data_IF_087573115742
#
_entry.id   IF_087573115742
#
_cell.length_a   1.000
_cell.length_b   1.000
_cell.length_c   1.000
_cell.angle_alpha   90.00
_cell.angle_beta   90.00
_cell.angle_gamma   90.00
#
_symmetry.space_group_name_H-M   'P 1'
#
loop_
_entity.id
_entity.type
_entity.pdbx_description
1 polymer ?
#
# COMPACT_ATOMS: atom_id res chain seq x y z
N UNK A 1 -23.94 -10.48 63.29
CA UNK A 1 -23.16 -11.79 63.32
C UNK A 1 -22.56 -11.50 62.18
N UNK A 2 -21.47 -10.55 62.24
CA UNK A 2 -19.98 -10.98 62.70
C UNK A 2 -18.86 -10.65 61.82
N UNK A 3 -17.78 -10.24 61.55
CA UNK A 3 -16.82 -9.51 62.00
C UNK A 3 -15.83 -8.74 61.48
N UNK A 4 -15.08 -7.91 61.82
CA UNK A 4 -13.60 -7.58 62.77
C UNK A 4 -13.17 -8.36 61.73
N UNK A 5 -11.83 -7.94 62.08
CA UNK A 5 -10.84 -7.05 61.95
C UNK A 5 -9.36 -6.54 61.07
N UNK A 6 -8.74 -5.23 61.19
CA UNK A 6 -7.37 -5.18 62.11
C UNK A 6 -6.32 -5.36 60.99
N UNK A 7 -6.37 -3.71 60.42
CA UNK A 7 -4.68 -2.95 60.06
C UNK A 7 -3.46 -3.33 59.66
N UNK A 8 -2.61 -2.48 59.34
CA UNK A 8 -1.22 -1.99 59.21
C UNK A 8 -0.63 -2.20 57.72
N UNK A 9 -0.49 -0.98 57.15
CA UNK A 9 0.66 -0.55 56.27
C UNK A 9 1.55 0.25 56.74
N UNK A 10 2.94 0.11 56.86
CA UNK A 10 3.57 0.76 56.97
C UNK A 10 3.57 2.73 56.64
N UNK A 11 4.27 3.46 57.15
CA UNK A 11 4.97 4.74 56.30
C UNK A 11 6.07 3.98 56.29
N UNK A 12 6.41 4.61 54.44
CA UNK A 12 7.51 5.09 54.28
C UNK A 12 7.69 6.82 54.65
N UNK A 13 8.89 7.19 54.97
CA UNK A 13 9.25 8.32 55.12
C UNK A 13 9.24 9.37 54.13
N UNK A 14 8.50 10.92 53.64
CA UNK A 14 8.50 11.52 52.85
C UNK A 14 9.86 11.94 51.86
N UNK A 15 9.58 12.10 50.88
CA UNK A 15 10.60 12.19 49.60
C UNK A 15 9.74 12.79 48.94
N UNK A 16 9.88 14.52 48.78
CA UNK A 16 9.34 15.99 48.48
C UNK A 16 9.19 15.58 46.62
N UNK A 17 8.40 15.41 45.71
CA UNK A 17 8.07 15.93 44.86
C UNK A 17 6.48 16.13 44.27
N UNK A 18 5.99 17.15 43.59
CA UNK A 18 5.20 17.86 43.87
C UNK A 18 4.38 17.28 42.46
N UNK A 19 3.14 16.32 42.72
CA UNK A 19 1.84 16.99 41.61
C UNK A 19 0.51 15.91 42.14
N UNK A 20 -0.34 17.00 42.24
CA UNK A 20 -2.05 16.44 42.11
C UNK A 20 -2.50 15.26 42.61
N UNK A 21 -2.80 14.94 43.67
CA UNK A 21 -3.89 13.37 43.57
C UNK A 21 -5.36 14.24 43.06
N UNK A 22 -5.70 14.15 41.92
CA UNK A 22 -6.83 14.32 41.75
C UNK A 22 -7.64 13.08 42.31
N UNK A 23 -8.80 13.47 43.07
CA UNK A 23 -10.23 12.80 44.18
C UNK A 23 -11.07 12.19 42.34
N UNK A 24 -11.37 11.14 42.69
CA UNK A 24 -12.28 10.17 42.14
C UNK A 24 -14.04 10.49 42.49
N UNK A 25 -14.34 11.43 42.31
CA UNK A 25 -16.01 11.46 42.71
C UNK A 25 -16.30 10.40 41.99
N UNK A 26 -17.37 9.51 41.91
CA UNK A 26 -18.07 8.25 41.70
C UNK A 26 -19.48 8.70 42.47
N UNK A 27 -20.17 9.47 41.12
CA UNK A 27 -21.41 9.38 41.48
C UNK A 27 -22.49 8.43 40.67
N UNK A 28 -23.07 7.71 41.16
CA UNK A 28 -24.20 7.05 40.32
C UNK A 28 -25.33 7.39 40.39
N UNK A 29 -25.82 7.24 39.16
CA UNK A 29 -27.03 8.22 38.82
C UNK A 29 -27.81 7.23 38.13
N UNK A 30 -28.86 6.28 38.82
CA UNK A 30 -30.06 5.09 37.99
C UNK A 30 -31.17 5.68 37.28
N UNK A 31 -31.04 6.02 36.30
CA UNK A 31 -32.58 6.27 35.43
C UNK A 31 -32.56 6.44 33.74
N UNK A 32 -33.15 5.87 32.82
CA UNK A 32 -34.80 5.12 33.39
C UNK A 32 -34.86 4.47 31.70
N UNK A 33 -36.14 3.25 31.56
CA UNK A 33 -36.58 2.33 30.53
C UNK A 33 -37.39 3.75 29.78
N UNK A 34 -37.29 3.70 28.85
CA UNK A 34 -38.35 3.78 27.67
C UNK A 34 -38.83 2.76 26.77
N UNK A 35 -40.18 2.70 26.71
CA UNK A 35 -40.28 1.44 25.94
C UNK A 35 -41.25 2.02 24.58
N UNK A 36 -40.90 1.30 23.02
CA UNK A 36 -41.35 1.98 22.11
C UNK A 36 -42.57 0.80 21.67
N UNK A 37 -43.64 1.55 21.07
CA UNK A 37 -45.42 0.97 21.01
C UNK A 37 -45.27 -0.15 20.38
N UNK A 38 -43.71 -0.99 19.96
CA UNK A 38 -44.45 -2.07 19.45
C UNK A 38 -43.68 -3.26 20.40
N UNK A 39 -43.29 -3.45 21.40
CA UNK A 39 -43.12 -4.97 21.90
C UNK A 39 -41.92 -5.37 21.47
N UNK A 40 -41.05 -4.59 21.10
CA UNK A 40 -39.83 -5.08 20.76
C UNK A 40 -39.10 -4.91 22.07
N UNK A 41 -38.40 -5.65 23.36
CA UNK A 41 -37.41 -5.62 23.86
C UNK A 41 -36.10 -5.35 23.39
N UNK A 42 -35.26 -3.92 22.95
CA UNK A 42 -33.93 -3.53 22.86
C UNK A 42 -33.16 -3.66 24.04
N UNK A 43 -32.22 -4.73 24.00
CA UNK A 43 -31.15 -4.79 24.83
C UNK A 43 -30.15 -3.41 24.62
N UNK A 44 -30.06 -2.46 25.19
CA UNK A 44 -28.89 -1.42 24.64
C UNK A 44 -28.19 -1.64 25.48
N UNK A 45 -26.98 -2.16 25.14
CA UNK A 45 -25.86 -2.14 25.39
C UNK A 45 -25.25 -0.92 25.93
N UNK A 46 -25.48 -0.15 26.99
CA UNK A 46 -25.34 1.32 26.84
C UNK A 46 -23.79 1.43 27.53
N UNK A 47 -22.45 1.94 26.92
CA UNK A 47 -21.40 1.89 27.52
C UNK A 47 -21.57 3.59 28.31
N UNK A 48 -21.21 3.04 29.65
CA UNK A 48 -21.26 3.90 30.62
C UNK A 48 -19.34 4.48 30.70
N UNK A 49 -19.36 5.34 29.46
CA UNK A 49 -17.62 5.85 29.72
C UNK A 49 -17.75 6.88 30.50
N UNK A 50 -16.75 6.82 31.21
CA UNK A 50 -16.16 7.71 32.12
C UNK A 50 -15.48 8.71 31.15
N UNK A 51 -15.70 9.87 30.74
CA UNK A 51 -15.12 10.68 29.98
C UNK A 51 -14.32 11.58 31.25
N UNK A 52 -12.97 10.90 30.96
CA UNK A 52 -11.95 11.59 31.65
C UNK A 52 -11.40 12.90 30.11
N UNK A 53 -11.73 13.84 30.81
CA UNK A 53 -11.08 14.91 29.70
C UNK A 53 -10.10 15.25 30.23
N UNK A 54 -8.97 14.45 29.72
CA UNK A 54 -7.86 14.48 29.03
C UNK A 54 -7.14 14.12 27.70
N UNK A 55 -7.25 14.61 26.59
CA UNK A 55 -6.31 15.16 25.72
C UNK A 55 -6.47 13.41 24.70
N UNK A 56 -7.72 13.54 24.51
CA UNK A 56 -8.15 12.41 22.77
C UNK A 56 -8.19 13.21 21.99
N UNK A 57 -7.27 13.49 20.63
CA UNK A 57 -7.63 14.15 19.62
C UNK A 57 -9.00 14.10 18.90
N UNK A 58 -9.22 14.95 18.52
CA UNK A 58 -10.96 15.22 17.77
C UNK A 58 -11.26 13.70 16.98
N UNK A 59 -10.61 13.20 16.01
CA UNK A 59 -10.39 11.92 15.13
C UNK A 59 -10.93 10.79 16.01
N UNK A 60 -10.36 10.77 17.42
CA UNK A 60 -10.80 9.69 18.15
C UNK A 60 -12.21 9.62 18.74
N UNK A 61 -12.53 10.89 19.38
CA UNK A 61 -14.14 11.15 19.54
C UNK A 61 -14.97 10.70 18.80
N UNK A 62 -14.53 11.38 17.27
CA UNK A 62 -14.99 10.82 16.07
C UNK A 62 -15.75 9.76 16.13
N UNK A 63 -14.75 8.68 16.09
CA UNK A 63 -14.39 7.25 16.30
C UNK A 63 -15.31 6.28 17.17
N UNK A 64 -15.22 6.98 18.19
CA UNK A 64 -16.02 6.50 19.37
C UNK A 64 -17.53 6.79 18.84
N UNK A 65 -18.03 7.66 18.27
CA UNK A 65 -19.21 8.53 18.39
C UNK A 65 -20.17 7.51 17.35
N UNK A 66 -19.21 7.09 16.16
CA UNK A 66 -19.56 6.61 14.90
C UNK A 66 -20.13 4.97 15.39
N UNK A 67 -18.59 4.53 15.80
CA UNK A 67 -19.10 3.07 16.78
C UNK A 67 -20.70 2.65 17.67
N UNK A 68 -20.78 3.67 18.26
CA UNK A 68 -22.13 4.11 19.37
C UNK A 68 -22.99 3.99 18.31
N UNK A 69 -23.08 4.61 17.04
CA UNK A 69 -24.02 4.66 16.37
C UNK A 69 -24.31 3.31 15.53
N UNK A 70 -23.04 2.52 15.12
CA UNK A 70 -23.23 1.63 14.38
C UNK A 70 -22.79 1.89 12.73
N UNK A 71 -22.41 2.68 12.59
CA UNK A 71 -22.02 3.68 11.25
C UNK A 71 -21.27 3.18 10.69
N UNK A 72 -21.05 1.93 10.02
CA UNK A 72 -19.90 1.08 9.82
C UNK A 72 -19.17 1.48 8.17
N UNK A 73 -20.10 2.05 7.58
CA UNK A 73 -19.75 2.72 6.44
C UNK A 73 -18.72 3.86 6.53
N UNK A 74 -19.40 5.02 7.59
CA UNK A 74 -18.70 6.37 8.07
C UNK A 74 -17.26 5.30 8.61
N UNK A 75 -17.20 4.60 9.37
CA UNK A 75 -16.20 3.99 10.36
C UNK A 75 -15.07 3.75 9.51
N UNK A 76 -15.56 2.45 8.51
CA UNK A 76 -14.39 2.29 7.61
C UNK A 76 -13.88 3.86 6.65
N UNK A 77 -14.47 4.51 6.14
CA UNK A 77 -14.04 5.45 5.59
C UNK A 77 -13.11 6.71 6.13
N UNK A 78 -13.55 6.95 7.87
CA UNK A 78 -12.73 7.32 8.78
C UNK A 78 -11.59 6.51 9.20
N UNK A 79 -11.06 5.54 8.83
CA UNK A 79 -10.34 4.82 8.59
C UNK A 79 -9.18 4.71 7.46
N UNK A 80 -9.99 4.81 6.53
CA UNK A 80 -9.29 5.25 5.12
C UNK A 80 -8.56 6.20 4.92
N UNK A 81 -9.41 7.66 5.49
CA UNK A 81 -8.99 8.84 5.37
C UNK A 81 -8.03 9.25 6.33
N UNK A 82 -8.00 8.44 7.65
CA UNK A 82 -7.11 9.79 8.94
C UNK A 82 -6.25 8.42 9.75
N UNK A 83 -6.17 7.44 9.00
CA UNK A 83 -5.36 5.96 9.14
C UNK A 83 -3.99 6.21 9.56
N UNK A 84 -3.21 7.68 9.40
CA UNK A 84 -1.49 8.13 10.01
C UNK A 84 -2.05 8.70 11.49
N UNK A 85 -3.07 8.72 11.58
CA UNK A 85 -3.02 9.45 12.48
C UNK A 85 -3.94 8.82 13.81
N UNK A 86 -4.45 8.01 13.15
CA UNK A 86 -4.87 6.72 14.15
C UNK A 86 -3.44 5.73 14.46
N UNK A 87 -2.81 5.57 13.37
CA UNK A 87 -1.61 4.81 13.73
C UNK A 87 -0.85 5.53 14.23
N UNK A 88 -0.22 6.52 14.70
CA UNK A 88 0.32 7.37 15.50
C UNK A 88 0.51 6.82 16.85
N UNK A 89 -0.40 6.00 17.30
CA UNK A 89 0.12 5.20 18.61
C UNK A 89 -0.49 3.83 18.22
N UNK A 90 0.58 3.02 17.94
CA UNK A 90 0.51 1.57 17.30
C UNK A 90 -0.38 1.07 18.66
N UNK A 91 -0.04 0.77 19.90
CA UNK A 91 -0.80 0.15 20.93
C UNK A 91 -2.06 0.22 21.14
N UNK A 92 -2.86 1.76 21.04
CA UNK A 92 -4.28 2.12 20.96
C UNK A 92 -4.46 1.65 19.56
N UNK A 93 -4.05 1.46 18.34
CA UNK A 93 -4.34 1.33 17.03
C UNK A 93 -4.62 -0.17 17.30
N UNK A 94 -3.64 -1.17 17.77
CA UNK A 94 -4.19 -2.61 18.01
C UNK A 94 -5.26 -2.76 18.78
N UNK A 95 -5.35 -1.96 20.25
CA UNK A 95 -6.78 -2.16 21.06
C UNK A 95 -8.04 -1.80 20.01
N UNK A 96 -8.10 -0.81 19.01
CA UNK A 96 -8.97 0.14 18.44
C UNK A 96 -9.29 -1.24 17.31
N UNK A 97 -8.27 -1.97 16.71
CA UNK A 97 -8.45 -3.16 15.50
C UNK A 97 -8.95 -4.22 16.30
N UNK A 98 -8.55 -4.47 17.37
CA UNK A 98 -9.36 -5.99 17.95
C UNK A 98 -10.74 -5.26 18.19
N UNK A 99 -11.16 -4.17 18.76
CA UNK A 99 -12.20 -3.60 18.59
C UNK A 99 -13.13 -4.12 17.88
N UNK A 100 -12.87 -3.22 16.64
CA UNK A 100 -13.59 -3.15 15.19
C UNK A 100 -13.77 -4.63 14.85
N UNK A 101 -12.83 -5.22 15.13
CA UNK A 101 -12.71 -6.72 14.84
C UNK A 101 -14.09 -8.04 15.05
N UNK A 102 -14.14 -7.05 16.74
CA UNK A 102 -14.88 -8.18 17.24
C UNK A 102 -16.86 -7.34 17.36
N UNK A 103 -16.51 -5.99 17.38
CA UNK A 103 -18.05 -5.48 16.69
C UNK A 103 -18.60 -5.54 15.20
N UNK A 104 -17.77 -5.63 14.63
CA UNK A 104 -17.89 -5.96 12.64
C UNK A 104 -18.66 -6.93 12.48
N UNK A 105 -17.89 -8.22 13.07
CA UNK A 105 -18.21 -9.96 13.14
C UNK A 105 -19.99 -9.81 13.70
N UNK A 106 -20.33 -9.19 15.10
CA UNK A 106 -21.31 -9.05 15.75
C UNK A 106 -22.28 -8.30 14.56
N UNK A 107 -22.43 -7.40 14.55
CA UNK A 107 -23.04 -6.48 13.57
C UNK A 107 -23.50 -7.26 12.36
N UNK A 108 -22.04 -8.03 11.58
CA UNK A 108 -22.51 -8.43 10.12
C UNK A 108 -23.29 -9.49 10.35
N UNK A 109 -23.48 -10.16 11.66
CA UNK A 109 -24.14 -11.15 11.80
C UNK A 109 -25.76 -11.39 11.68
N UNK A 110 -26.06 -9.88 11.88
CA UNK A 110 -27.17 -9.35 12.11
C UNK A 110 -28.44 -8.38 11.14
N UNK A 111 -27.54 -8.43 10.05
CA UNK A 111 -27.78 -7.21 9.22
C UNK A 111 -27.85 -7.52 7.56
N UNK A 112 -28.61 -6.68 6.91
CA UNK A 112 -29.00 -7.20 5.22
C UNK A 112 -27.78 -7.69 4.82
N UNK A 113 -27.82 -8.92 3.99
CA UNK A 113 -26.23 -9.66 2.94
C UNK A 113 -26.26 -8.01 1.77
N UNK A 114 -26.90 -7.81 1.45
CA UNK A 114 -26.11 -6.71 0.48
C UNK A 114 -25.48 -5.54 0.87
N UNK A 115 -25.53 -5.29 2.08
CA UNK A 115 -25.06 -3.87 3.08
C UNK A 115 -24.11 -4.91 3.64
N UNK A 116 -24.04 -5.62 4.19
CA UNK A 116 -22.86 -6.81 4.44
C UNK A 116 -22.16 -7.08 3.44
N UNK A 117 -22.36 -8.01 2.26
CA UNK A 117 -21.02 -7.68 1.65
C UNK A 117 -20.39 -6.83 0.76
N UNK A 118 -20.93 -5.37 0.87
CA UNK A 118 -20.15 -4.41 0.60
C UNK A 118 -19.20 -4.00 2.02
N UNK A 119 -20.10 -3.88 2.87
CA UNK A 119 -18.89 -3.88 4.30
C UNK A 119 -17.80 -4.77 4.51
N UNK A 120 -18.20 -6.11 4.19
CA UNK A 120 -16.93 -6.93 4.31
C UNK A 120 -16.06 -6.62 3.29
N UNK A 121 -16.05 -6.41 2.09
CA UNK A 121 -15.36 -6.34 0.72
C UNK A 121 -14.40 -4.58 1.43
N UNK A 122 -15.21 -3.77 1.59
CA UNK A 122 -14.24 -2.65 2.21
C UNK A 122 -13.22 -2.49 3.07
N UNK A 123 -13.61 -3.65 4.28
CA UNK A 123 -13.17 -3.88 5.27
C UNK A 123 -11.60 -5.20 5.14
N UNK A 124 -12.26 -5.79 3.95
CA UNK A 124 -10.95 -6.67 3.20
C UNK A 124 -9.98 -5.75 2.90
N UNK A 125 -10.04 -4.91 1.57
CA UNK A 125 -9.60 -4.13 1.23
C UNK A 125 -8.47 -3.52 2.56
N UNK A 126 -9.41 -2.82 3.39
CA UNK A 126 -8.06 -2.00 4.45
C UNK A 126 -7.39 -2.76 4.97
N UNK A 127 -7.68 -4.19 5.22
CA UNK A 127 -6.79 -4.78 6.14
C UNK A 127 -5.65 -5.29 5.07
N UNK A 128 -5.63 -5.63 3.80
CA UNK A 128 -4.69 -5.69 2.36
C UNK A 128 -4.21 -4.37 2.15
N UNK A 129 -4.58 -3.01 2.77
CA UNK A 129 -3.91 -2.02 2.56
C UNK A 129 -2.67 -1.70 3.75
N UNK A 130 -2.35 -2.64 4.92
CA UNK A 130 -2.00 -2.61 6.05
C UNK A 130 -2.97 -1.13 6.93
N UNK A 131 -4.10 -1.07 6.62
CA UNK A 131 -4.63 -0.01 7.19
C UNK A 131 -5.77 -0.16 8.56
N UNK A 132 -5.67 -1.32 8.70
CA UNK A 132 -6.30 -2.14 9.77
C UNK A 132 -5.79 -3.44 10.14
N UNK A 133 -5.84 -3.99 10.97
CA UNK A 133 -4.97 -4.89 12.14
C UNK A 133 -6.13 -6.10 12.31
N UNK A 134 -5.99 -7.13 12.23
CA UNK A 134 -7.05 -8.62 12.48
C UNK A 134 -6.35 -9.55 12.36
N UNK A 135 -7.22 -10.55 13.08
CA UNK A 135 -6.37 -11.99 13.60
C UNK A 135 -6.66 -12.62 12.97
N UNK A 136 -5.63 -13.67 12.67
CA UNK A 136 -6.17 -14.62 11.56
C UNK A 136 -7.77 -15.47 11.84
N UNK A 137 -8.31 -15.63 12.71
CA UNK A 137 -9.44 -15.85 13.08
C UNK A 137 -10.41 -14.67 12.40
N UNK A 138 -10.09 -13.75 12.61
CA UNK A 138 -11.37 -12.45 12.67
C UNK A 138 -11.42 -12.37 10.82
N UNK A 139 -10.26 -12.21 10.27
CA UNK A 139 -10.14 -12.39 8.77
C UNK A 139 -10.90 -13.61 8.15
N UNK A 140 -10.50 -15.06 8.45
CA UNK A 140 -11.87 -16.09 8.20
C UNK A 140 -12.91 -15.89 8.14
N UNK A 141 -13.61 -15.17 9.25
CA UNK A 141 -14.77 -14.99 9.82
C UNK A 141 -15.47 -14.15 8.82
N UNK A 142 -14.84 -12.63 8.15
CA UNK A 142 -15.28 -11.71 7.52
C UNK A 142 -15.14 -12.13 6.41
N UNK A 143 -14.15 -13.30 5.68
CA UNK A 143 -14.47 -13.60 4.78
C UNK A 143 -15.48 -14.66 4.94
N UNK A 144 -15.49 -15.84 5.60
CA UNK A 144 -16.96 -16.37 4.97
C UNK A 144 -18.14 -16.12 5.40
N UNK A 145 -18.42 -14.55 6.06
CA UNK A 145 -19.55 -13.56 6.15
C UNK A 145 -19.80 -12.88 5.28
N UNK A 146 -18.95 -12.51 4.83
CA UNK A 146 -18.89 -12.03 3.28
C UNK A 146 -18.79 -12.25 1.60
N UNK A 147 -18.53 -13.58 2.21
CA UNK A 147 -18.75 -14.34 0.63
C UNK A 147 -19.90 -15.18 1.36
N UNK A 148 -20.68 -15.57 1.94
CA UNK A 148 -22.19 -16.35 1.77
C UNK A 148 -23.21 -14.67 1.25
N UNK A 149 -23.11 -13.87 2.07
CA UNK A 149 -23.53 -12.37 2.22
C UNK A 149 -24.04 -11.95 0.22
N UNK A 150 -22.57 -12.52 -0.04
CA UNK A 150 -22.76 -12.03 -1.43
C UNK A 150 -23.51 -13.13 -2.59
N UNK A 151 -23.21 -14.38 -2.32
CA UNK A 151 -23.69 -15.63 -2.66
C UNK A 151 -25.48 -15.26 -2.72
N UNK A 152 -26.00 -15.17 -1.52
CA UNK A 152 -27.33 -15.05 -1.18
C UNK A 152 -27.89 -13.59 -2.42
N UNK A 153 -26.99 -12.78 -2.97
CA UNK A 153 -27.30 -11.97 -3.85
C UNK A 153 -27.24 -12.31 -5.64
N UNK A 154 -26.10 -12.60 -5.64
CA UNK A 154 -26.21 -13.82 -6.70
C UNK A 154 -24.62 -14.50 -6.73
N UNK A 155 -24.67 -15.76 -7.52
CA UNK A 155 -23.20 -16.33 -8.05
C UNK A 155 -22.41 -15.64 -8.76
N UNK A 156 -22.65 -14.50 -9.53
CA UNK A 156 -21.67 -13.12 -9.99
C UNK A 156 -21.41 -12.56 -9.27
N UNK A 157 -21.55 -12.22 -7.96
CA UNK A 157 -21.56 -11.11 -6.61
C UNK A 157 -20.46 -11.65 -5.74
N UNK A 158 -20.52 -13.41 -5.64
CA UNK A 158 -20.12 -14.21 -4.86
C UNK A 158 -18.82 -14.69 -5.59
N UNK A 159 -18.75 -14.63 -6.55
CA UNK A 159 -17.30 -14.79 -7.85
C UNK A 159 -16.41 -13.71 -7.86
N UNK A 160 -16.92 -12.30 -7.57
CA UNK A 160 -16.59 -10.63 -7.49
C UNK A 160 -15.77 -10.95 -6.41
N UNK A 161 -16.30 -11.66 -4.91
CA UNK A 161 -16.05 -11.46 -3.66
C UNK A 161 -15.20 -12.94 -3.17
N UNK A 162 -15.06 -13.54 -4.20
CA UNK A 162 -13.76 -14.32 -3.69
C UNK A 162 -12.62 -14.24 -4.50
N UNK A 163 -12.23 -13.58 -5.08
CA UNK A 163 -11.30 -12.96 -5.70
C UNK A 163 -10.20 -12.47 -4.74
N UNK A 164 -10.80 -11.21 -3.61
CA UNK A 164 -10.42 -10.52 -2.74
C UNK A 164 -10.49 -11.26 -1.02
N UNK A 165 -10.54 -12.81 -1.31
CA UNK A 165 -10.56 -13.76 -0.45
C UNK A 165 -8.69 -14.69 0.04
N UNK A 166 -8.82 -15.53 0.73
CA UNK A 166 -7.42 -15.57 0.85
C UNK A 166 -7.40 -17.18 2.12
N UNK A 167 -8.03 -16.93 2.75
CA UNK A 167 -8.02 -17.95 4.07
C UNK A 167 -9.43 -18.70 4.00
N UNK A 168 -10.29 -18.29 3.70
CA UNK A 168 -11.40 -19.22 3.66
C UNK A 168 -12.15 -20.04 2.12
N UNK A 169 -11.40 -21.36 2.84
CA UNK A 169 -11.43 -22.58 2.03
C UNK A 169 -12.81 -22.64 0.94
N UNK A 170 -13.80 -22.14 1.66
CA UNK A 170 -15.28 -22.35 0.59
C UNK A 170 -15.08 -21.18 -0.49
N UNK A 171 -14.58 -19.86 -0.23
CA UNK A 171 -14.82 -19.23 -1.35
C UNK A 171 -13.26 -19.44 -2.29
N UNK A 172 -12.38 -19.82 -1.65
CA UNK A 172 -11.09 -20.47 -2.84
C UNK A 172 -11.36 -21.70 -3.62
N UNK A 173 -12.49 -22.78 -3.23
CA UNK A 173 -13.23 -23.84 -3.89
C UNK A 173 -14.10 -23.01 -4.90
N UNK A 174 -14.88 -22.17 -4.55
CA UNK A 174 -15.70 -21.43 -5.21
C UNK A 174 -15.41 -20.83 -6.38
N UNK A 175 -13.52 -20.48 -6.69
CA UNK A 175 -13.04 -19.92 -7.90
C UNK A 175 -12.87 -21.63 -8.62
N UNK A 176 -12.41 -22.25 -8.18
CA UNK A 176 -12.26 -23.64 -8.99
C UNK A 176 -12.96 -24.01 -9.19
N UNK A 177 -14.36 -24.33 -8.77
CA UNK A 177 -15.37 -25.04 -9.49
C UNK A 177 -16.35 -23.81 -10.72
N UNK A 178 -16.12 -22.68 -10.65
CA UNK A 178 -17.20 -21.92 -11.72
C UNK A 178 -15.42 -22.10 -12.84
N UNK A 179 -14.55 -22.14 -12.70
CA UNK A 179 -13.62 -22.93 -14.06
C UNK A 179 -13.45 -23.65 -14.35
N UNK A 180 -14.62 -25.03 -13.43
CA UNK A 180 -14.71 -26.01 -14.02
C UNK A 180 -16.37 -26.72 -15.33
N UNK A 181 -17.20 -25.21 -14.96
CA UNK A 181 -18.49 -25.32 -15.07
C UNK A 181 -18.61 -24.41 -16.45
N UNK A 182 -17.53 -23.57 -16.71
CA UNK A 182 -16.97 -22.56 -17.95
C UNK A 182 -16.67 -23.48 -19.47
N UNK A 183 -16.42 -24.79 -18.88
CA UNK A 183 -15.70 -25.36 -20.08
C UNK A 183 -16.31 -25.53 -21.06
N UNK A 184 -18.49 -26.05 -21.04
CA UNK A 184 -18.98 -26.89 -22.28
C UNK A 184 -19.97 -25.28 -22.53
N UNK A 185 -20.20 -24.30 -22.33
CA UNK A 185 -20.62 -23.32 -23.09
C UNK A 185 -19.78 -21.86 -23.15
N UNK A 186 -19.13 -21.60 -23.93
CA UNK A 186 -19.22 -20.78 -24.98
C UNK A 186 -18.04 -20.57 -25.66
N UNK A 187 -17.24 -21.78 -26.52
CA UNK A 187 -16.58 -21.26 -27.49
C UNK A 187 -17.05 -20.13 -28.73
N UNK A 188 -15.94 -18.65 -27.84
CA UNK A 188 -15.31 -18.02 -28.38
C UNK A 188 -14.03 -17.29 -27.84
N UNK A 189 -13.20 -18.10 -28.60
CA UNK A 189 -11.84 -18.14 -28.05
C UNK A 189 -11.39 -16.48 -28.23
N UNK A 190 -10.15 -16.61 -26.77
CA UNK A 190 -9.20 -15.87 -26.95
C UNK A 190 -8.45 -16.06 -25.26
N UNK A 191 -8.11 -17.07 -24.72
CA UNK A 191 -7.71 -17.21 -23.60
C UNK A 191 -6.76 -18.49 -24.36
N UNK A 192 -5.12 -17.74 -24.60
CA UNK A 192 -3.91 -18.22 -24.37
C UNK A 192 -3.54 -18.55 -22.66
N UNK A 193 -4.10 -19.48 -22.30
CA UNK A 193 -3.69 -20.61 -21.39
C UNK A 193 -2.35 -21.19 -21.88
N UNK A 194 -0.84 -20.65 -21.41
CA UNK A 194 0.11 -21.02 -21.69
C UNK A 194 0.26 -22.07 -20.98
N UNK A 195 0.83 -23.60 -21.93
CA UNK A 195 1.08 -25.03 -21.76
C UNK A 195 2.19 -25.08 -20.40
N UNK A 196 2.86 -23.87 -20.23
CA UNK A 196 4.30 -23.95 -19.56
C UNK A 196 3.85 -23.40 -18.00
N UNK A 197 3.86 -24.08 -16.78
CA UNK A 197 3.57 -23.71 -15.56
C UNK A 197 4.86 -22.00 -15.85
N UNK A 198 4.29 -20.68 -14.77
CA UNK A 198 5.23 -20.06 -14.64
C UNK A 198 6.86 -20.57 -14.08
N UNK A 199 7.60 -20.18 -14.84
CA UNK A 199 9.10 -19.81 -14.41
C UNK A 199 9.15 -18.38 -14.43
N UNK A 200 9.58 -17.68 -13.20
CA UNK A 200 10.03 -16.75 -13.14
C UNK A 200 11.66 -16.52 -13.28
N UNK A 201 11.89 -16.31 -14.98
CA UNK A 201 12.71 -16.46 -15.24
C UNK A 201 12.91 -15.00 -16.00
N UNK A 202 12.63 -13.83 -14.58
CA UNK A 202 12.65 -12.80 -14.85
C UNK A 202 13.92 -11.90 -14.21
N UNK A 203 14.71 -10.59 -15.29
CA UNK A 203 15.85 -10.04 -14.74
C UNK A 203 15.42 -9.02 -13.92
N UNK A 204 15.74 -8.51 -12.83
CA UNK A 204 15.89 -7.37 -12.15
C UNK A 204 15.75 -5.93 -13.12
N UNK A 205 15.48 -4.81 -12.20
CA UNK A 205 15.06 -3.84 -13.08
C UNK A 205 16.66 -3.17 -13.16
N UNK A 206 17.63 -3.23 -12.03
CA UNK A 206 18.91 -2.54 -12.05
C UNK A 206 20.04 -4.14 -11.97
N UNK A 207 20.74 -4.21 -12.38
CA UNK A 207 21.71 -4.85 -12.57
C UNK A 207 22.85 -5.06 -11.40
N UNK A 208 23.06 -3.56 -10.78
CA UNK A 208 23.93 -3.36 -10.19
C UNK A 208 23.36 -2.42 -8.93
N UNK A 209 24.01 -2.66 -7.70
CA UNK A 209 23.81 -1.08 -6.43
C UNK A 209 23.70 -0.02 -7.03
N UNK A 210 25.01 0.24 -8.34
CA UNK A 210 25.48 1.26 -8.43
C UNK A 210 24.21 1.89 -9.72
N UNK A 211 23.60 1.08 -10.65
CA UNK A 211 22.41 1.82 -11.01
C UNK A 211 21.33 1.91 -9.70
N UNK A 212 21.10 1.16 -8.79
CA UNK A 212 19.29 1.50 -8.01
C UNK A 212 19.91 2.69 -7.28
N UNK A 213 21.43 2.99 -6.88
CA UNK A 213 21.73 4.19 -6.32
C UNK A 213 21.81 5.22 -7.08
N UNK A 214 21.85 5.22 -8.32
CA UNK A 214 21.73 6.67 -9.38
C UNK A 214 20.45 6.86 -9.76
N UNK A 215 19.65 5.63 -9.88
CA UNK A 215 17.81 6.17 -10.28
C UNK A 215 17.35 6.87 -8.69
N UNK A 216 18.09 6.18 -7.53
CA UNK A 216 17.61 7.32 -6.50
C UNK A 216 17.91 8.71 -6.15
N UNK A 217 19.27 9.18 -7.16
CA UNK A 217 19.63 10.66 -6.93
C UNK A 217 18.94 10.98 -7.75
N UNK A 218 18.42 10.11 -9.06
CA UNK A 218 17.96 11.15 -10.09
C UNK A 218 16.19 11.50 -9.76
N UNK A 219 15.66 10.20 -8.85
CA UNK A 219 14.31 11.01 -8.62
C UNK A 219 14.67 11.98 -7.63
N UNK A 220 15.14 12.13 -6.67
CA UNK A 220 15.99 12.89 -5.83
C UNK A 220 15.80 14.59 -6.17
N UNK A 221 16.98 14.18 -7.32
CA UNK A 221 17.02 15.63 -8.29
C UNK A 221 15.95 16.06 -9.26
N UNK A 222 15.48 15.10 -9.39
CA UNK A 222 13.83 15.44 -10.31
C UNK A 222 12.86 15.10 -10.11
N UNK A 223 12.20 15.40 -9.15
CA UNK A 223 10.93 14.76 -7.94
C UNK A 223 9.70 14.83 -8.86
N UNK A 224 9.38 15.90 -9.78
CA UNK A 224 8.34 16.09 -10.31
C UNK A 224 8.76 15.72 -11.86
N UNK A 225 9.40 15.01 -12.29
CA UNK A 225 9.87 14.12 -13.60
C UNK A 225 9.52 12.58 -13.59
N UNK A 226 9.42 11.86 -14.72
CA UNK A 226 9.23 10.88 -14.48
C UNK A 226 10.48 10.11 -15.13
N UNK A 227 11.05 8.85 -14.41
CA UNK A 227 12.29 8.44 -14.45
C UNK A 227 12.31 7.14 -14.68
N UNK A 228 12.80 6.90 -16.05
CA UNK A 228 12.62 5.45 -16.83
C UNK A 228 14.18 4.87 -16.75
N UNK A 229 14.43 3.83 -16.62
CA UNK A 229 15.74 3.22 -16.41
C UNK A 229 15.74 2.28 -17.73
N UNK A 230 16.36 1.37 -18.72
CA UNK A 230 16.57 0.98 -19.32
C UNK A 230 15.86 0.75 -20.52
N UNK A 231 15.89 2.14 -20.96
CA UNK A 231 14.96 2.56 -22.76
C UNK A 231 15.83 2.36 -23.44
N UNK A 232 15.03 1.80 -24.55
CA UNK A 232 15.38 1.63 -26.02
C UNK A 232 15.65 2.67 -26.58
N UNK A 233 16.39 2.91 -27.64
CA UNK A 233 17.16 4.03 -28.41
C UNK A 233 15.97 4.50 -29.55
N UNK A 234 15.51 3.04 -29.84
CA UNK A 234 14.87 3.40 -30.70
C UNK A 234 12.59 3.92 -30.78
N UNK A 235 12.80 3.83 -29.32
CA UNK A 235 11.95 4.71 -28.21
C UNK A 235 11.96 6.06 -28.13
N UNK A 236 12.95 6.73 -28.13
CA UNK A 236 13.49 8.18 -28.19
C UNK A 236 13.67 8.81 -29.92
N UNK A 237 13.88 8.09 -30.28
CA UNK A 237 14.33 8.58 -32.03
C UNK A 237 13.47 7.82 -33.22
N UNK A 238 12.69 8.70 -34.14
CA UNK A 238 12.00 8.47 -35.21
C UNK A 238 13.48 7.75 -35.90
N UNK A 239 13.36 6.29 -36.28
CA UNK A 239 14.54 6.25 -36.87
C UNK A 239 14.89 6.29 -38.72
N UNK A 240 13.37 6.59 -38.98
CA UNK A 240 13.65 6.88 -40.57
C UNK A 240 14.08 8.29 -40.31
N UNK A 241 13.77 9.35 -39.74
CA UNK A 241 14.26 10.90 -39.26
C UNK A 241 16.04 10.32 -39.41
N UNK A 242 16.53 9.97 -38.26
CA UNK A 242 17.89 9.83 -38.29
C UNK A 242 18.39 8.67 -38.99
N UNK A 243 18.13 7.58 -39.36
CA UNK A 243 18.97 6.69 -40.54
C UNK A 243 19.50 7.73 -41.37
N UNK A 244 19.39 8.70 -42.33
CA UNK A 244 19.75 9.45 -43.28
C UNK A 244 21.39 9.38 -42.79
N UNK A 245 21.67 9.90 -41.29
CA UNK A 245 22.97 10.84 -40.65
C UNK A 245 23.60 9.79 -39.73
N UNK A 246 22.82 7.83 -40.10
CA UNK A 246 23.51 7.02 -39.39
C UNK A 246 24.46 6.16 -40.04
N UNK A 247 25.82 6.19 -40.06
CA UNK A 247 26.48 4.56 -40.57
C UNK A 247 26.17 3.99 -40.43
N UNK A 248 25.83 2.22 -41.33
CA UNK A 248 25.38 1.36 -41.34
C UNK A 248 25.88 0.27 -39.90
N UNK A 249 27.11 0.37 -39.74
CA UNK A 249 27.32 0.12 -38.11
C UNK A 249 26.31 0.54 -36.83
N UNK A 250 26.18 1.77 -37.16
CA UNK A 250 25.34 2.48 -36.23
C UNK A 250 23.67 2.49 -36.39
N UNK A 251 23.13 2.01 -37.27
CA UNK A 251 21.72 1.61 -37.36
C UNK A 251 21.73 0.23 -37.36
N UNK A 252 22.45 -0.77 -37.30
CA UNK A 252 22.28 -2.23 -36.68
C UNK A 252 22.55 -1.98 -35.16
N UNK A 253 23.30 -1.16 -34.83
CA UNK A 253 23.23 -1.17 -33.24
C UNK A 253 21.75 -0.34 -32.34
N UNK A 254 21.53 0.80 -33.43
CA UNK A 254 20.17 1.30 -33.10
C UNK A 254 19.16 0.82 -32.28
N UNK A 255 19.03 -0.35 -33.20
CA UNK A 255 17.80 -1.52 -33.00
C UNK A 255 18.03 -2.24 -31.39
N UNK A 256 19.57 -2.26 -31.49
CA UNK A 256 19.88 -2.73 -30.08
C UNK A 256 20.12 -2.50 -28.56
N UNK A 257 20.71 -0.79 -28.81
CA UNK A 257 21.15 0.09 -27.82
C UNK A 257 20.02 0.38 -26.88
N UNK A 258 20.80 0.87 -25.69
CA UNK A 258 19.25 0.88 -24.70
C UNK A 258 20.41 1.87 -24.09
N UNK A 259 19.59 2.76 -22.86
CA UNK A 259 20.21 4.14 -22.20
C UNK A 259 19.81 3.52 -20.86
N UNK A 260 20.57 3.66 -19.99
CA UNK A 260 20.79 3.18 -18.86
C UNK A 260 18.90 3.87 -17.90
N UNK A 261 19.14 5.45 -17.89
CA UNK A 261 18.18 6.16 -17.49
C UNK A 261 18.11 7.41 -18.77
N UNK A 262 16.32 7.64 -18.50
CA UNK A 262 15.94 8.73 -19.29
C UNK A 262 14.90 9.42 -18.57
N UNK A 263 15.13 11.08 -18.42
CA UNK A 263 14.14 11.67 -17.67
C UNK A 263 13.25 12.67 -18.25
N UNK A 264 11.76 12.14 -18.39
CA UNK A 264 10.89 12.81 -19.00
C UNK A 264 9.86 13.72 -18.29
N UNK A 265 9.41 15.04 -19.23
CA UNK A 265 8.73 15.95 -18.47
C UNK A 265 7.31 15.89 -18.40
N UNK A 266 6.70 15.78 -17.49
CA UNK A 266 5.52 15.36 -17.37
C UNK A 266 4.19 16.19 -18.04
N UNK A 267 5.00 17.15 -18.38
CA UNK A 267 3.94 18.48 -18.99
C UNK A 267 3.43 17.64 -20.38
N UNK A 268 4.59 17.68 -21.01
CA UNK A 268 4.84 17.13 -22.50
C UNK A 268 5.22 15.68 -22.91
N UNK A 269 5.36 15.17 -22.02
CA UNK A 269 5.98 13.49 -21.92
C UNK A 269 7.11 13.66 -22.76
N UNK A 270 7.68 14.47 -23.15
CA UNK A 270 9.27 14.41 -24.11
C UNK A 270 10.27 14.03 -23.17
N UNK A 271 11.15 13.25 -23.67
CA UNK A 271 12.75 13.17 -23.17
C UNK A 271 13.47 14.56 -22.91
N UNK A 272 14.03 14.74 -21.80
CA UNK A 272 14.99 15.93 -21.72
C UNK A 272 16.23 15.44 -20.91
N UNK A 273 16.72 14.94 -20.29
CA UNK A 273 17.42 14.31 -20.47
C UNK A 273 18.07 12.65 -20.42
N UNK A 274 19.32 12.34 -20.42
CA UNK A 274 19.62 10.84 -21.25
C UNK A 274 21.30 10.70 -20.49
N UNK A 275 20.76 9.79 -19.70
CA UNK A 275 22.03 9.30 -18.65
C UNK A 275 22.98 7.96 -19.32
N UNK A 276 24.05 7.65 -18.90
CA UNK A 276 24.38 6.73 -18.97
C UNK A 276 25.48 6.36 -17.46
N UNK A 277 25.30 5.13 -16.59
CA UNK A 277 25.99 5.00 -15.12
C UNK A 277 27.19 4.58 -15.56
N UNK A 278 28.45 5.33 -15.81
CA UNK A 278 29.60 3.99 -16.15
C UNK A 278 30.42 3.72 -14.78
N UNK A 279 30.61 2.44 -14.68
CA UNK A 279 31.36 1.65 -13.70
C UNK A 279 33.07 1.60 -13.74
N UNK A 280 33.62 1.72 -12.72
CA UNK A 280 35.16 1.21 -13.05
C UNK A 280 35.75 0.31 -14.09
N UNK A 281 34.54 -0.49 -14.51
CA UNK A 281 35.08 -1.78 -15.09
C UNK A 281 34.26 -1.81 -16.44
N UNK A 282 34.23 -1.00 -17.13
CA UNK A 282 33.84 -0.17 -18.38
C UNK A 282 35.11 -0.61 -19.64
N UNK A 283 36.53 -0.68 -18.86
CA UNK A 283 37.82 -0.79 -20.11
C UNK A 283 38.24 -1.58 -21.19
N UNK A 284 37.29 -2.18 -21.43
CA UNK A 284 36.93 -3.55 -22.38
C UNK A 284 36.78 -2.71 -23.84
N UNK A 285 37.77 -3.09 -24.70
CA UNK A 285 37.88 -2.50 -26.47
C UNK A 285 35.95 -2.43 -27.00
N UNK A 286 35.51 -3.44 -26.55
CA UNK A 286 34.31 -4.16 -26.98
C UNK A 286 33.44 -2.85 -26.31
N UNK A 287 33.56 -2.74 -24.92
CA UNK A 287 32.37 -1.84 -24.32
C UNK A 287 32.55 -0.26 -25.26
N UNK A 288 33.66 -0.18 -24.84
CA UNK A 288 34.37 1.42 -25.58
C UNK A 288 34.11 1.98 -27.31
N UNK A 289 34.08 0.56 -28.27
CA UNK A 289 33.35 0.50 -29.57
C UNK A 289 31.41 0.28 -29.74
N UNK A 290 31.16 0.22 -28.49
CA UNK A 290 29.68 -0.27 -28.37
C UNK A 290 29.35 1.77 -27.72
N UNK A 291 30.10 2.36 -27.10
CA UNK A 291 30.33 3.97 -26.32
C UNK A 291 30.06 4.37 -27.56
N UNK A 292 30.99 4.42 -28.38
CA UNK A 292 31.27 5.17 -29.82
C UNK A 292 30.43 5.10 -30.39
N UNK A 293 29.62 4.04 -30.72
CA UNK A 293 28.16 4.04 -31.54
C UNK A 293 27.06 4.32 -30.91
N UNK A 294 27.07 4.10 -29.76
CA UNK A 294 25.78 5.13 -28.65
C UNK A 294 25.81 6.78 -29.09
N UNK A 295 27.52 7.07 -28.99
CA UNK A 295 28.02 8.87 -29.08
C UNK A 295 27.73 9.25 -30.81
N UNK A 296 27.40 8.70 -31.38
CA UNK A 296 27.69 8.58 -32.99
C UNK A 296 26.05 8.74 -33.56
N UNK A 297 25.21 8.33 -32.66
CA UNK A 297 23.78 8.10 -32.58
C UNK A 297 23.26 9.43 -31.84
N UNK A 298 23.79 10.03 -31.02
CA UNK A 298 23.19 11.06 -30.03
C UNK A 298 23.85 12.27 -30.67
N UNK A 299 24.91 11.94 -31.03
CA UNK A 299 25.70 13.76 -31.88
C UNK A 299 24.66 13.82 -33.16
N UNK A 300 24.17 12.36 -34.04
CA UNK A 300 23.53 12.83 -35.25
C UNK A 300 22.18 13.73 -34.87
N UNK A 301 21.88 13.58 -33.91
CA UNK A 301 20.87 13.79 -33.06
C UNK A 301 20.72 15.45 -32.41
N UNK A 302 21.92 15.50 -32.35
CA UNK A 302 22.00 16.75 -32.06
C UNK A 302 21.76 16.86 -30.18
N UNK A 303 21.58 16.20 -29.23
CA UNK A 303 21.01 15.70 -28.52
C UNK A 303 22.14 15.15 -27.56
N UNK A 304 22.61 15.66 -26.27
CA UNK A 304 23.75 15.37 -25.58
C UNK A 304 23.25 14.03 -24.66
N UNK A 305 24.00 13.00 -24.29
CA UNK A 305 24.51 11.82 -23.48
C UNK A 305 24.91 11.90 -22.32
N UNK A 306 24.41 12.54 -21.08
CA UNK A 306 25.25 12.41 -19.98
C UNK A 306 25.88 10.91 -19.40
N UNK A 307 27.31 11.00 -19.53
CA UNK A 307 27.94 9.99 -18.59
C UNK A 307 28.37 10.13 -17.39
N UNK A 308 28.10 9.65 -16.29
CA UNK A 308 28.26 9.83 -15.12
C UNK A 308 29.15 8.48 -14.70
N UNK A 309 29.83 9.42 -13.73
CA UNK A 309 31.40 7.87 -13.35
C UNK A 309 31.55 8.73 -12.13
N UNK A 310 31.46 7.71 -10.44
CA UNK A 310 32.24 8.11 -9.15
C UNK A 310 33.63 7.61 -9.39
N UNK A 311 34.72 8.30 -8.67
CA UNK A 311 35.55 8.47 -9.01
C UNK A 311 36.48 7.17 -7.09
N UNK A 312 35.47 7.01 -6.66
CA UNK A 312 35.43 6.18 -5.43
C UNK A 312 34.17 5.86 -4.92
N UNK A 313 34.54 4.72 -4.21
CA UNK A 313 33.12 3.77 -3.25
C UNK A 313 33.14 4.48 -1.65
N UNK A 314 32.38 5.46 -2.09
CA UNK A 314 32.10 6.77 -0.80
C UNK A 314 31.31 6.14 -0.19
N UNK A 315 31.16 5.95 1.08
CA UNK A 315 29.66 6.22 1.98
C UNK A 315 28.59 6.77 1.60
N UNK A 316 28.23 7.97 1.02
CA UNK A 316 27.84 8.92 0.67
C UNK A 316 27.70 9.03 -1.32
N UNK A 317 27.25 7.91 -2.06
CA UNK A 317 27.35 7.82 -3.35
C UNK A 317 26.35 8.43 -3.89
N UNK A 318 25.22 8.36 -3.09
CA UNK A 318 23.87 8.93 -3.92
C UNK A 318 24.24 10.57 -3.89
N UNK A 319 24.24 11.11 -3.24
CA UNK A 319 24.47 12.79 -2.70
C UNK A 319 25.69 12.95 -3.70
N UNK A 320 27.08 12.25 -3.99
CA UNK A 320 28.28 12.49 -4.71
C UNK A 320 27.24 12.50 -6.39
N UNK A 321 26.20 11.24 -6.51
CA UNK A 321 25.63 11.22 -7.86
C UNK A 321 24.67 12.72 -7.83
N UNK A 322 24.23 13.17 -6.75
CA UNK A 322 23.28 14.31 -6.91
C UNK A 322 23.86 15.40 -7.55
N UNK A 323 25.14 15.89 -6.74
CA UNK A 323 25.72 16.90 -7.47
C UNK A 323 26.32 16.67 -8.67
N UNK A 324 27.01 15.55 -8.79
CA UNK A 324 27.25 15.22 -10.16
C UNK A 324 25.96 15.60 -11.61
N UNK A 325 25.63 15.05 -11.17
CA UNK A 325 24.13 15.37 -12.25
C UNK A 325 23.45 16.99 -12.12
N UNK A 326 23.52 17.37 -11.33
CA UNK A 326 23.06 19.10 -11.52
C UNK A 326 24.12 19.17 -12.21
N UNK A 327 25.19 19.30 -11.97
CA UNK A 327 26.88 19.67 -12.56
C UNK A 327 26.60 19.66 -13.85
N UNK A 328 25.74 18.59 -14.28
CA UNK A 328 25.80 18.28 -16.47
C UNK A 328 25.06 18.53 -16.76
N UNK A 329 23.81 18.85 -16.02
CA UNK A 329 22.42 19.65 -16.16
C UNK A 329 22.45 20.87 -16.13
N UNK A 330 22.76 21.93 -15.46
CA UNK A 330 23.48 23.06 -15.21
C UNK A 330 24.35 23.84 -16.26
#
# INVERSE_FOLDING_TARGET
MAGQFFTKLAKPKASTYNNRINTMLITFGVFGLKCNWFGKLVVSTCYASVICSSSYGEEMEKFYILMGSQAWAEILVLVKNEQTQLRNNSLEWKRISALLESEFIKYAGTEKSILIAKLCNDYIKLVLSGYLEISQSGIMQIESIGFKASLEQSESEALIFSKICNHYEEALNFQSSINTTKFEETSVSNKSHSSFARTDWLIPLFKSEQEEVFYEALKSTYPNFFVYPNVAVNNIFDYEQIKPHLQNSDRDYFLKAIIDFVVYNPSDHTPKFFFEVDSCYHDSAEARIRDNKKNNIFNAAGIKLHRIRLNSDTLMQKYDFMQEIKLVTA
#
